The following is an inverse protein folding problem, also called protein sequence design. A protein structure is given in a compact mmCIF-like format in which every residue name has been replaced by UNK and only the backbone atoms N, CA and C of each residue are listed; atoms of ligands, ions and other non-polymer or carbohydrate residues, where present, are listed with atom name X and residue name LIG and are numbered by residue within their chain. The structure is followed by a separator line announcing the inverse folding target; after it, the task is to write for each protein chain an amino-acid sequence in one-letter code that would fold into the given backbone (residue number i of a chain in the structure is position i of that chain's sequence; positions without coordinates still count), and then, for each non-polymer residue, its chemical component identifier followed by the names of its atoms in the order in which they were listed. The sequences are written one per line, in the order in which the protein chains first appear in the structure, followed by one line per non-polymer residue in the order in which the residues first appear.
data_IF_282846043602
#
_entry.id   IF_282846043602
#
_cell.length_a   1.000
_cell.length_b   1.000
_cell.length_c   1.000
_cell.angle_alpha   90.00
_cell.angle_beta   90.00
_cell.angle_gamma   90.00
#
_symmetry.space_group_name_H-M   'P 1'
#
loop_
_entity.id
_entity.type
_entity.pdbx_description
1 polymer ?
#
# COMPACT_ATOMS: atom_id res chain seq x y z
N UNK A 1 30.26 -7.17 15.62
CA UNK A 1 28.84 -8.22 15.57
C UNK A 1 27.92 -7.87 16.82
N UNK A 2 26.49 -6.83 17.36
CA UNK A 2 25.81 -6.72 18.11
C UNK A 2 25.25 -7.97 18.23
N UNK A 3 24.96 -8.48 19.29
CA UNK A 3 24.09 -9.86 19.82
C UNK A 3 22.63 -9.37 19.63
N UNK A 4 22.29 -9.99 18.81
CA UNK A 4 20.57 -10.04 19.32
C UNK A 4 19.89 -10.26 20.13
N UNK A 5 19.24 -8.91 20.76
CA UNK A 5 18.98 -8.90 22.46
C UNK A 5 17.82 -9.87 22.39
N UNK A 6 18.20 -11.20 22.86
CA UNK A 6 16.94 -12.21 23.30
C UNK A 6 15.28 -11.28 23.49
N UNK A 7 14.50 -10.97 23.04
CA UNK A 7 13.55 -10.55 23.22
C UNK A 7 12.66 -10.94 24.75
N UNK A 8 12.67 -10.15 25.51
CA UNK A 8 12.38 -10.63 27.26
C UNK A 8 10.73 -10.02 26.77
N UNK A 9 9.76 -10.65 27.37
CA UNK A 9 8.68 -9.85 27.45
C UNK A 9 8.48 -8.85 28.45
N UNK A 10 7.91 -7.85 28.81
CA UNK A 10 7.39 -6.76 29.90
C UNK A 10 7.25 -7.63 31.25
N UNK A 11 7.59 -7.63 32.56
CA UNK A 11 7.43 -8.32 33.69
C UNK A 11 6.84 -7.33 34.72
N UNK A 12 7.56 -6.54 34.79
CA UNK A 12 6.46 -5.12 35.77
C UNK A 12 5.93 -4.47 35.09
N UNK A 13 5.12 -3.60 36.21
CA UNK A 13 4.21 -2.82 35.63
C UNK A 13 4.45 -1.30 34.84
N UNK A 14 6.19 -0.90 35.24
CA UNK A 14 6.93 0.28 34.40
C UNK A 14 6.88 -0.10 32.83
N UNK A 15 7.33 -1.76 32.73
CA UNK A 15 8.25 -2.37 31.60
C UNK A 15 6.86 -2.25 30.84
N UNK A 16 5.57 -2.78 31.34
CA UNK A 16 4.54 -2.98 30.67
C UNK A 16 3.66 -1.54 29.67
N UNK A 17 3.78 -0.47 31.02
CA UNK A 17 3.21 0.85 30.94
C UNK A 17 4.76 1.07 29.62
N UNK A 18 5.93 1.04 29.59
CA UNK A 18 6.88 1.54 28.90
C UNK A 18 6.76 0.92 27.27
N UNK A 19 6.09 -0.71 27.34
CA UNK A 19 5.92 -0.95 26.00
C UNK A 19 4.63 -0.80 25.32
N UNK A 20 3.47 -0.05 26.25
CA UNK A 20 2.78 0.38 25.84
C UNK A 20 2.80 1.49 25.34
N UNK A 21 3.41 2.49 25.56
CA UNK A 21 3.59 4.20 25.41
C UNK A 21 4.59 3.71 23.96
N UNK A 22 5.38 2.71 23.63
CA UNK A 22 6.26 2.51 22.24
C UNK A 22 5.01 2.26 21.29
N UNK A 23 4.21 1.18 21.95
CA UNK A 23 3.70 1.05 20.74
C UNK A 23 2.75 1.90 19.92
N UNK A 24 2.10 2.90 21.08
CA UNK A 24 1.33 3.66 20.51
C UNK A 24 2.16 4.58 19.73
N UNK A 25 3.57 5.43 20.28
CA UNK A 25 4.11 5.93 19.38
C UNK A 25 4.61 5.70 18.11
N UNK A 26 4.89 4.33 17.94
CA UNK A 26 5.21 3.76 16.56
C UNK A 26 3.88 3.64 15.69
N UNK A 27 2.24 3.54 15.91
CA UNK A 27 0.94 3.69 15.99
C UNK A 27 0.83 5.29 15.22
N UNK A 28 1.32 6.17 16.38
CA UNK A 28 1.05 7.38 15.64
C UNK A 28 1.83 7.68 14.66
N UNK A 29 3.00 7.28 14.19
CA UNK A 29 4.33 7.92 13.36
C UNK A 29 3.71 6.88 12.03
N UNK A 30 3.09 5.56 12.08
CA UNK A 30 2.24 5.02 10.73
C UNK A 30 1.40 5.90 10.66
N UNK A 31 0.62 6.44 11.77
CA UNK A 31 -0.58 7.55 11.13
C UNK A 31 -0.34 8.81 10.25
N UNK A 32 1.05 9.08 10.86
CA UNK A 32 1.21 10.12 10.41
C UNK A 32 2.17 9.94 8.99
N UNK A 33 2.94 9.19 9.06
CA UNK A 33 3.09 8.88 7.38
C UNK A 33 2.42 8.16 6.54
N UNK A 34 1.01 7.88 6.70
CA UNK A 34 0.01 7.18 6.27
C UNK A 34 -0.70 8.43 5.51
N UNK A 35 -0.89 9.60 6.24
CA UNK A 35 -1.56 10.86 6.04
C UNK A 35 -1.03 11.52 4.89
N UNK A 36 0.58 11.74 5.03
CA UNK A 36 1.53 12.38 4.41
C UNK A 36 1.37 11.51 2.69
N UNK A 37 1.10 10.09 2.65
CA UNK A 37 0.99 9.19 1.42
C UNK A 37 -0.58 9.63 0.45
N UNK A 38 -1.65 9.75 1.57
CA UNK A 38 -3.05 10.15 1.20
C UNK A 38 -2.86 11.64 0.79
N UNK A 39 -2.68 12.33 1.53
CA UNK A 39 -2.14 14.24 1.05
C UNK A 39 -1.85 13.68 -0.26
N UNK A 40 -0.79 13.02 -0.63
CA UNK A 40 0.06 13.18 -1.95
C UNK A 40 -0.57 12.65 -3.04
N UNK A 41 -1.91 12.29 -3.04
CA UNK A 41 -2.31 11.60 -4.03
C UNK A 41 -3.92 11.94 -4.06
N UNK A 42 -4.18 12.81 -3.49
CA UNK A 42 -5.45 13.45 -2.96
C UNK A 42 -6.14 13.82 -4.08
N UNK A 43 -5.21 15.20 -5.43
CA UNK A 43 -5.54 15.27 -6.28
C UNK A 43 -5.78 13.97 -7.50
N UNK A 44 -5.22 12.90 -7.28
CA UNK A 44 -5.43 12.10 -7.93
C UNK A 44 -6.73 11.43 -7.91
N UNK A 45 -7.35 11.58 -6.47
CA UNK A 45 -8.27 10.34 -5.82
C UNK A 45 -9.66 11.65 -6.58
N UNK A 46 -9.39 12.53 -6.28
CA UNK A 46 -10.51 13.66 -6.98
C UNK A 46 -10.60 13.47 -8.29
N UNK A 47 -9.79 13.62 -9.16
CA UNK A 47 -9.59 12.77 -10.48
C UNK A 47 -10.50 11.50 -10.53
N UNK A 48 -9.89 10.63 -10.57
CA UNK A 48 -10.99 9.36 -10.48
C UNK A 48 -11.90 9.67 -9.87
N UNK A 49 -12.38 10.05 -8.42
CA UNK A 49 -14.23 10.81 -8.92
C UNK A 49 -14.73 11.39 -9.71
N UNK A 50 -14.27 11.94 -10.50
CA UNK A 50 -14.95 12.93 -11.47
C UNK A 50 -14.96 11.47 -12.36
N UNK A 51 -14.55 10.24 -12.63
CA UNK A 51 -14.52 9.88 -13.61
C UNK A 51 -15.12 8.51 -13.22
N UNK A 52 -15.74 8.81 -12.08
CA UNK A 52 -16.81 8.16 -11.57
C UNK A 52 -16.14 6.15 -10.57
N UNK A 53 -15.00 6.76 -10.27
CA UNK A 53 -14.34 5.88 -9.82
C UNK A 53 -13.38 6.15 -8.46
N UNK A 54 -14.52 5.25 -7.54
CA UNK A 54 -14.49 6.03 -6.18
C UNK A 54 -13.93 4.51 -5.25
N UNK A 55 -13.09 5.10 -4.34
CA UNK A 55 -12.40 3.92 -3.44
C UNK A 55 -13.06 4.25 -2.11
N UNK A 56 -13.08 3.01 -1.44
CA UNK A 56 -13.51 2.76 0.11
C UNK A 56 -12.55 3.95 1.13
N UNK A 57 -13.47 4.41 2.00
CA UNK A 57 -13.19 4.86 3.33
C UNK A 57 -13.58 4.50 4.73
N UNK A 58 -13.14 3.09 4.66
CA UNK A 58 -13.31 2.60 6.21
C UNK A 58 -12.12 2.24 6.60
N UNK A 59 -12.12 2.17 7.70
CA UNK A 59 -10.71 2.17 8.24
C UNK A 59 -9.62 1.31 7.78
N UNK A 60 -9.97 -0.14 7.17
CA UNK A 60 -9.29 -0.62 6.26
C UNK A 60 -8.96 -0.44 4.76
N UNK A 61 -9.16 0.39 4.04
CA UNK A 61 -9.63 0.76 2.72
C UNK A 61 -8.57 1.56 2.76
N UNK A 62 -7.14 2.27 2.97
CA UNK A 62 -6.39 2.81 2.76
C UNK A 62 -5.56 3.36 3.85
N UNK A 63 -4.67 2.26 3.63
CA UNK A 63 -3.52 2.13 5.01
C UNK A 63 -2.41 1.89 4.05
N UNK A 64 -1.01 2.15 4.91
CA UNK A 64 0.37 1.96 4.10
C UNK A 64 0.92 0.42 4.71
N UNK A 65 1.71 0.33 3.75
CA UNK A 65 2.13 -1.53 3.58
C UNK A 65 3.18 -1.20 2.51
N UNK A 66 3.97 -2.06 2.89
CA UNK A 66 5.36 -2.33 2.60
C UNK A 66 5.52 -3.21 0.99
N UNK A 67 5.43 -2.45 -0.11
CA UNK A 67 5.89 -3.01 -1.12
C UNK A 67 6.81 -3.63 -1.45
N UNK A 68 7.91 -3.90 -0.53
CA UNK A 68 8.83 -5.34 -0.92
C UNK A 68 8.57 -5.88 -1.65
N UNK A 69 9.10 -6.89 -2.53
CA UNK A 69 8.82 -8.35 -2.86
C UNK A 69 8.95 -8.96 -2.07
N UNK A 70 8.09 -10.22 -1.51
CA UNK A 70 7.94 -11.35 -0.60
C UNK A 70 9.34 -11.75 -0.77
N UNK A 71 9.88 -12.20 0.42
CA UNK A 71 11.43 -12.70 0.52
C UNK A 71 12.83 -11.61 0.96
N UNK A 72 12.41 -10.55 -0.17
CA UNK A 72 13.22 -9.33 0.07
C UNK A 72 12.84 -8.61 1.65
N UNK A 73 13.67 -8.96 2.65
CA UNK A 73 13.75 -8.63 4.12
C UNK A 73 14.58 -7.85 4.27
N UNK A 74 15.76 -7.83 3.49
CA UNK A 74 17.05 -7.53 3.78
C UNK A 74 17.51 -5.95 3.60
N UNK A 75 16.74 -5.52 2.77
CA UNK A 75 16.67 -4.12 2.36
C UNK A 75 15.41 -2.84 2.85
N UNK A 76 15.99 -1.36 3.38
CA UNK A 76 15.28 -0.76 3.53
C UNK A 76 13.40 -0.98 3.27
N UNK A 77 12.52 -0.24 3.84
CA UNK A 77 11.53 -0.99 3.77
C UNK A 77 10.73 0.10 2.66
N UNK A 78 9.96 -0.11 1.86
CA UNK A 78 9.37 0.08 1.05
C UNK A 78 8.08 0.63 1.00
N UNK A 79 7.65 1.87 1.74
CA UNK A 79 6.48 2.33 1.94
C UNK A 79 5.19 2.54 0.91
N UNK A 80 4.31 2.16 0.39
CA UNK A 80 3.08 2.26 -0.40
C UNK A 80 1.87 2.61 0.37
N UNK A 81 0.89 2.98 -0.17
CA UNK A 81 -0.51 3.29 0.22
C UNK A 81 -0.95 2.31 -0.79
N UNK A 82 -2.06 1.37 0.46
CA UNK A 82 -2.99 0.51 -0.09
C UNK A 82 -4.24 0.84 -0.14
N UNK A 83 -4.90 0.93 -1.39
CA UNK A 83 -6.23 1.71 -1.89
C UNK A 83 -7.40 0.52 -1.96
N UNK A 84 -8.19 0.01 -0.99
CA UNK A 84 -9.13 -0.89 -1.98
C UNK A 84 -10.42 -0.19 -2.26
N UNK A 85 -11.09 -0.88 -3.26
CA UNK A 85 -12.21 -0.18 -4.24
C UNK A 85 -13.20 -0.04 -3.45
N UNK A 86 -14.39 0.78 -3.60
CA UNK A 86 -15.39 0.75 -3.03
C UNK A 86 -16.44 -0.63 -3.24
N UNK A 87 -16.86 -1.35 -2.12
CA UNK A 87 -17.31 -2.56 -2.91
C UNK A 87 -19.01 -2.23 -3.24
N UNK A 88 -19.47 -1.22 -3.81
CA UNK A 88 -20.67 -0.83 -3.77
C UNK A 88 -20.56 -0.88 -5.56
N UNK A 89 -18.99 -1.24 -6.76
CA UNK A 89 -19.39 -1.64 -7.75
C UNK A 89 -18.34 -2.76 -8.22
N UNK A 90 -19.18 -3.65 -8.94
CA UNK A 90 -18.67 -4.89 -9.38
C UNK A 90 -17.29 -4.25 -11.04
N UNK A 91 -16.48 -5.26 -10.48
CA UNK A 91 -15.20 -4.72 -11.08
C UNK A 91 -14.21 -3.98 -10.90
N UNK A 92 -14.15 -3.19 -9.75
CA UNK A 92 -13.53 -1.97 -9.31
C UNK A 92 -12.12 -2.07 -9.50
N UNK A 93 -11.79 -3.13 -8.89
CA UNK A 93 -10.43 -3.16 -8.74
C UNK A 93 -9.46 -2.69 -9.88
N UNK A 94 -10.25 -3.35 -10.87
CA UNK A 94 -9.34 -3.09 -12.24
C UNK A 94 -9.20 -2.06 -12.85
N UNK A 95 -10.28 -1.19 -12.43
CA UNK A 95 -10.61 0.56 -12.54
C UNK A 95 -10.01 1.12 -12.13
N UNK A 96 -9.78 0.83 -10.79
CA UNK A 96 -8.94 1.64 -10.30
C UNK A 96 -7.63 1.83 -10.33
N UNK A 97 -6.79 0.17 -10.88
CA UNK A 97 -5.59 0.20 -11.68
C UNK A 97 -6.00 1.16 -12.78
N UNK A 98 -6.64 0.84 -13.97
CA UNK A 98 -6.40 1.69 -14.93
C UNK A 98 -6.57 3.02 -14.68
N UNK A 99 -7.53 3.66 -13.84
CA UNK A 99 -7.96 5.10 -13.63
C UNK A 99 -5.95 5.50 -13.03
N UNK A 100 -5.64 4.96 -12.00
CA UNK A 100 -4.32 5.20 -11.43
C UNK A 100 -3.19 5.34 -13.21
N UNK A 101 -3.39 4.35 -14.00
CA UNK A 101 -2.14 4.02 -14.72
C UNK A 101 -2.83 5.77 -15.81
N UNK A 102 -4.31 5.78 -15.91
CA UNK A 102 -4.47 6.99 -16.83
C UNK A 102 -4.07 8.64 -16.58
N UNK A 103 -3.94 8.38 -15.20
CA UNK A 103 -3.21 9.71 -14.45
C UNK A 103 -1.64 9.65 -14.34
N UNK A 104 -0.97 8.58 -14.97
CA UNK A 104 0.68 8.84 -15.40
C UNK A 104 1.51 8.44 -14.42
N UNK A 105 0.84 7.13 -13.54
CA UNK A 105 1.28 5.98 -12.68
C UNK A 105 1.83 4.82 -13.83
N UNK A 106 2.94 4.63 -13.33
CA UNK A 106 3.70 3.27 -14.08
C UNK A 106 3.47 2.01 -13.18
N UNK A 107 3.01 0.98 -13.97
CA UNK A 107 3.48 -0.34 -13.18
C UNK A 107 5.05 -0.26 -12.78
N UNK A 108 5.33 -1.01 -11.53
CA UNK A 108 6.38 -1.27 -10.87
C UNK A 108 6.92 -2.29 -10.81
N UNK A 109 5.70 -3.25 -10.30
CA UNK A 109 5.68 -4.52 -9.94
C UNK A 109 4.18 -5.47 -10.22
N UNK A 110 4.13 -6.14 -10.81
CA UNK A 110 2.98 -7.06 -10.09
C UNK A 110 3.41 -8.32 -9.21
N UNK A 111 2.56 -8.79 -8.49
CA UNK A 111 2.23 -9.62 -7.25
C UNK A 111 1.57 -10.85 -7.79
N UNK A 112 1.46 -12.27 -7.73
CA UNK A 112 0.83 -12.96 -8.56
C UNK A 112 0.55 -14.13 -7.12
N UNK A 113 0.01 -13.51 -6.03
CA UNK A 113 -0.52 -14.17 -5.03
C UNK A 113 -1.42 -15.43 -4.35
N UNK A 114 -2.23 -15.41 -5.54
CA UNK A 114 -2.75 -17.12 -5.81
C UNK A 114 -4.26 -16.03 -4.84
N UNK A 115 -4.48 -15.25 -3.80
CA UNK A 115 -5.71 -14.95 -3.56
C UNK A 115 -6.46 -13.67 -4.28
N UNK A 116 -5.68 -12.80 -4.47
CA UNK A 116 -6.13 -11.17 -4.88
C UNK A 116 -4.69 -11.28 -5.71
N UNK A 117 -4.50 -10.93 -7.22
CA UNK A 117 -3.36 -10.08 -7.79
C UNK A 117 -3.69 -8.54 -7.24
N UNK A 118 -1.77 -8.10 -6.58
CA UNK A 118 -1.74 -7.06 -6.65
C UNK A 118 -0.74 -6.45 -7.56
N UNK A 119 -0.90 -4.66 -7.90
CA UNK A 119 0.04 -4.25 -8.90
C UNK A 119 0.43 -3.51 -7.55
N UNK A 120 1.54 -3.02 -7.81
CA UNK A 120 2.40 -2.10 -7.16
C UNK A 120 2.34 -0.67 -8.28
N UNK A 121 1.58 0.49 -8.30
CA UNK A 121 2.26 1.41 -9.15
C UNK A 121 3.30 2.36 -8.58
N UNK A 122 4.15 3.01 -9.18
CA UNK A 122 4.69 4.27 -8.98
C UNK A 122 4.55 5.07 -9.82
N UNK A 123 4.40 6.12 -9.15
CA UNK A 123 4.55 7.87 -9.49
C UNK A 123 5.35 8.29 -10.00
N UNK A 124 6.20 8.35 -11.29
CA UNK A 124 7.48 8.75 -11.99
C UNK A 124 7.83 9.95 -11.33
N UNK A 125 9.49 9.46 -11.56
CA UNK A 125 10.26 9.98 -10.81
C UNK A 125 10.47 10.93 -9.11
N UNK A 126 9.09 9.50 -8.27
CA UNK A 126 9.26 10.16 -6.80
C UNK A 126 9.12 8.34 -6.09
N UNK A 127 9.20 8.82 -5.12
CA UNK A 127 9.29 7.27 -4.78
C UNK A 127 7.79 7.20 -4.08
N UNK A 128 6.94 7.76 -4.32
CA UNK A 128 5.44 7.68 -4.12
C UNK A 128 5.12 6.36 -4.58
N UNK A 129 4.22 5.33 -4.39
CA UNK A 129 3.87 4.04 -4.69
C UNK A 129 2.44 3.72 -4.03
N UNK A 130 1.85 3.20 -4.68
CA UNK A 130 -0.13 2.56 -4.53
C UNK A 130 0.44 0.62 -4.57
N UNK A 131 -0.54 0.36 -3.62
CA UNK A 131 -0.66 -1.17 -4.09
C UNK A 131 -1.97 -1.21 -3.97
N UNK A 132 -2.33 -1.84 -5.37
CA UNK A 132 -3.80 -2.01 -6.01
C UNK A 132 -4.35 -3.71 -6.13
N UNK A 133 -5.04 -3.71 -5.68
CA UNK A 133 -5.93 -5.07 -6.08
C UNK A 133 -6.14 -5.63 -7.47
N UNK A 134 -6.14 -6.33 -8.39
CA UNK A 134 -6.67 -6.31 -9.78
C UNK A 134 -6.77 -7.88 -9.94
N UNK A 135 -7.85 -8.27 -10.56
CA UNK A 135 -8.25 -9.48 -11.65
C UNK A 135 -6.70 -10.15 -12.11
N UNK A 136 -6.31 -11.45 -12.06
CA UNK A 136 -5.38 -11.80 -12.19
C UNK A 136 -5.55 -11.87 -14.12
N UNK A 137 -6.74 -11.95 -14.69
CA UNK A 137 -7.00 -11.17 -16.33
C UNK A 137 -6.21 -10.36 -16.42
N UNK A 138 -6.58 -8.88 -15.84
CA UNK A 138 -6.09 -7.34 -16.14
C UNK A 138 -4.48 -7.51 -15.92
N UNK A 139 -4.03 -8.26 -14.61
CA UNK A 139 -2.69 -8.26 -14.72
C UNK A 139 -1.96 -8.75 -15.46
N UNK A 140 -2.11 -9.95 -15.80
CA UNK A 140 -1.46 -10.72 -16.98
C UNK A 140 -1.79 -9.93 -18.64
N UNK A 141 -2.58 -9.20 -18.41
CA UNK A 141 -2.37 -8.19 -19.80
C UNK A 141 -1.95 -6.71 -19.87
N UNK A 142 -1.41 -6.45 -18.65
CA UNK A 142 -0.28 -5.10 -18.31
C UNK A 142 0.95 -5.68 -18.52
N UNK A 143 1.31 -6.88 -17.96
CA UNK A 143 2.22 -7.89 -17.98
C UNK A 143 2.96 -7.58 -19.19
N UNK A 144 2.01 -8.31 -20.65
CA UNK A 144 2.16 -7.97 -21.71
C UNK A 144 2.47 -7.15 -22.54
N UNK A 145 1.75 -5.80 -21.89
CA UNK A 145 2.18 -4.51 -22.35
C UNK A 145 3.67 -3.87 -22.04
N UNK A 146 4.37 -4.33 -20.73
CA UNK A 146 5.57 -3.76 -20.43
C UNK A 146 6.50 -4.42 -21.63
N UNK A 147 6.27 -5.43 -22.06
CA UNK A 147 7.21 -6.59 -22.72
C UNK A 147 7.46 -5.67 -24.22
N UNK A 148 6.17 -5.00 -24.55
CA UNK A 148 5.68 -4.92 -26.22
C UNK A 148 6.56 -3.57 -26.26
#
# INVERSE_FOLDING_TARGET
MKRATSYMPPTTYSEIVAAANRQHEQRIAELKRAAKHITAVERDLTKLAESRIYVDIDRYSMHLVDCRKIGDYVGRAQWGLRILPSMSLGDAPDRLVAGFLSLGWAVERIDLDGHCTKVVLRRPKTQLRLRLDCSLAYASSLELQEVA
#
